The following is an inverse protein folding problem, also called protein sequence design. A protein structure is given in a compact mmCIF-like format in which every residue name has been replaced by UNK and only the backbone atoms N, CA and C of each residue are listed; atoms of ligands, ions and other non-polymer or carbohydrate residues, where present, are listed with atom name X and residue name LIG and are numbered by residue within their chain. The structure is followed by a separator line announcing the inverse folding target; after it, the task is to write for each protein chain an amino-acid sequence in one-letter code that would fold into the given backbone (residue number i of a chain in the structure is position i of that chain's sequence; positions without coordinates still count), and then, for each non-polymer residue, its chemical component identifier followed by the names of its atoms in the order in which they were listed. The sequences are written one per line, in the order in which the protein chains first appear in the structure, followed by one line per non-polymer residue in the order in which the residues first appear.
data_IF_729454292397
#
_entry.id   IF_729454292397
#
_cell.length_a   1.000
_cell.length_b   1.000
_cell.length_c   1.000
_cell.angle_alpha   90.00
_cell.angle_beta   90.00
_cell.angle_gamma   90.00
#
_symmetry.space_group_name_H-M   'P 1'
#
loop_
_entity.id
_entity.type
_entity.pdbx_description
1 polymer ?
#
# COMPACT_ATOMS: atom_id res chain seq x y z
N UNK A 1 -25.72 -4.76 -5.53
CA UNK A 1 -24.43 -5.24 -5.10
C UNK A 1 -24.29 -5.63 -3.49
N UNK A 2 -24.70 -5.22 -2.42
CA UNK A 2 -24.98 -5.07 -0.97
C UNK A 2 -25.52 -6.25 -0.48
N UNK A 3 -26.97 -6.87 -0.91
CA UNK A 3 -27.31 -7.88 -0.79
C UNK A 3 -26.69 -9.10 -1.27
N UNK A 4 -26.19 -9.05 -2.54
CA UNK A 4 -25.08 -10.20 -3.29
C UNK A 4 -23.86 -10.43 -2.56
N UNK A 5 -23.58 -9.65 -1.87
CA UNK A 5 -22.08 -9.17 -1.16
C UNK A 5 -22.02 -10.32 -0.33
N UNK A 6 -23.12 -9.69 0.88
CA UNK A 6 -23.68 -10.11 2.07
C UNK A 6 -24.30 -11.86 1.78
N UNK A 7 -24.43 -12.24 0.94
CA UNK A 7 -24.86 -13.40 0.38
C UNK A 7 -23.63 -14.89 0.33
N UNK A 8 -22.80 -13.82 -0.42
CA UNK A 8 -21.11 -14.27 -1.05
C UNK A 8 -20.50 -14.44 0.35
N UNK A 9 -20.44 -13.72 1.60
CA UNK A 9 -19.98 -14.03 2.52
C UNK A 9 -20.18 -15.27 2.96
N UNK A 10 -21.27 -15.29 2.84
CA UNK A 10 -22.12 -16.72 3.89
C UNK A 10 -21.87 -18.02 3.03
N UNK A 11 -21.29 -17.84 1.70
CA UNK A 11 -20.88 -19.05 0.32
C UNK A 11 -19.70 -19.75 0.56
N UNK A 12 -18.91 -19.41 2.86
CA UNK A 12 -17.19 -20.20 2.69
C UNK A 12 -16.53 -19.24 2.58
N UNK A 13 -16.52 -17.80 1.59
CA UNK A 13 -16.04 -16.73 1.73
C UNK A 13 -15.24 -15.69 2.69
N UNK A 14 -15.80 -16.11 4.55
CA UNK A 14 -15.96 -15.13 5.15
C UNK A 14 -15.82 -16.16 5.91
N UNK A 15 -14.53 -15.92 6.85
CA UNK A 15 -15.06 -16.98 8.50
C UNK A 15 -15.29 -15.80 9.31
N UNK A 16 -16.82 -15.79 9.81
CA UNK A 16 -17.26 -15.22 10.98
C UNK A 16 -16.54 -15.46 12.24
N UNK A 17 -16.03 -14.72 12.99
CA UNK A 17 -15.31 -14.64 14.43
C UNK A 17 -15.93 -14.15 15.56
N UNK A 18 -17.31 -12.49 14.89
CA UNK A 18 -17.91 -12.60 15.83
C UNK A 18 -18.79 -11.21 14.98
N UNK A 19 -20.19 -10.89 16.22
CA UNK A 19 -20.88 -9.65 15.87
C UNK A 19 -21.09 -8.89 16.59
N UNK A 20 -20.58 -7.56 16.06
CA UNK A 20 -21.57 -6.23 17.10
C UNK A 20 -22.81 -5.50 17.11
N UNK A 21 -23.50 -4.77 17.23
CA UNK A 21 -24.55 -4.16 16.57
C UNK A 21 -24.34 -2.74 17.59
N UNK A 22 -23.65 -1.71 17.13
CA UNK A 22 -23.49 -0.26 17.71
C UNK A 22 -25.24 0.44 17.42
N UNK A 23 -25.95 1.41 18.43
CA UNK A 23 -27.28 2.31 17.83
C UNK A 23 -25.94 3.55 18.28
N UNK A 24 -26.75 4.59 16.98
CA UNK A 24 -26.51 5.62 17.12
C UNK A 24 -26.72 6.24 18.27
N UNK A 25 -26.04 6.97 19.00
CA UNK A 25 -26.61 7.97 20.28
C UNK A 25 -27.21 9.49 19.65
N UNK A 26 -27.94 9.98 20.54
CA UNK A 26 -28.52 11.42 20.10
C UNK A 26 -27.44 12.03 20.20
N UNK A 27 -26.26 12.16 21.01
CA UNK A 27 -24.90 12.81 21.28
C UNK A 27 -24.13 12.44 20.06
N UNK A 28 -24.45 12.08 19.10
CA UNK A 28 -23.73 11.72 17.66
C UNK A 28 -22.59 10.43 18.14
N UNK A 29 -22.62 9.55 19.08
CA UNK A 29 -21.45 8.29 19.34
C UNK A 29 -22.06 7.26 19.38
N UNK A 30 -21.54 6.36 19.41
CA UNK A 30 -22.21 4.48 19.08
C UNK A 30 -22.12 4.10 20.51
N UNK A 31 -23.21 3.42 21.04
CA UNK A 31 -23.45 2.86 21.95
C UNK A 31 -23.34 1.10 21.18
N UNK A 32 -22.48 0.07 22.03
CA UNK A 32 -22.95 -1.06 22.09
C UNK A 32 -24.62 -2.25 22.86
N UNK A 33 -25.17 -2.52 21.65
CA UNK A 33 -26.40 -3.31 22.16
C UNK A 33 -25.56 -4.79 22.97
N UNK A 34 -25.32 -4.71 23.97
CA UNK A 34 -24.69 -6.23 24.03
C UNK A 34 -25.72 -6.99 24.29
N UNK A 35 -26.61 -7.13 24.12
CA UNK A 35 -27.84 -8.75 23.75
C UNK A 35 -27.35 -8.99 22.50
N UNK A 36 -27.03 -7.88 21.51
CA UNK A 36 -26.42 -8.55 20.25
C UNK A 36 -24.77 -8.63 19.75
N UNK A 37 -23.98 -8.61 20.83
CA UNK A 37 -22.65 -8.81 21.09
C UNK A 37 -22.45 -10.49 21.09
N UNK A 38 -21.86 -11.13 19.92
CA UNK A 38 -21.44 -12.37 19.79
C UNK A 38 -20.18 -12.51 19.05
N UNK A 39 -19.67 -13.95 19.62
CA UNK A 39 -18.79 -14.55 19.24
C UNK A 39 -17.38 -13.84 20.48
N UNK A 40 -16.64 -13.59 19.35
CA UNK A 40 -15.66 -12.81 19.61
C UNK A 40 -15.90 -11.30 20.17
N UNK A 41 -16.33 -10.67 19.97
CA UNK A 41 -16.95 -9.75 20.01
C UNK A 41 -18.21 -9.85 21.14
N UNK A 42 -18.57 -11.20 22.01
CA UNK A 42 -18.96 -10.63 23.71
C UNK A 42 -17.72 -9.84 24.58
N UNK A 43 -16.85 -9.51 24.20
CA UNK A 43 -15.81 -9.07 25.26
C UNK A 43 -16.06 -7.77 24.14
N UNK A 44 -16.58 -6.50 25.43
CA UNK A 44 -16.59 -5.27 25.32
C UNK A 44 -15.07 -4.95 24.92
N UNK A 45 -14.20 -5.44 25.51
CA UNK A 45 -12.71 -4.81 25.92
C UNK A 45 -11.89 -4.88 24.53
N UNK A 46 -12.61 -6.25 23.51
CA UNK A 46 -11.58 -6.50 22.24
C UNK A 46 -12.04 -5.00 21.36
N UNK A 47 -10.75 -4.59 21.15
CA UNK A 47 -11.07 -3.31 20.03
C UNK A 47 -11.06 -3.88 18.76
N UNK A 48 -12.13 -3.47 18.20
CA UNK A 48 -12.71 -3.82 16.67
C UNK A 48 -11.92 -2.38 16.16
N UNK A 49 -12.35 -0.97 16.19
CA UNK A 49 -11.98 -0.31 16.22
C UNK A 49 -11.46 0.87 17.50
N UNK A 50 -10.70 1.48 17.63
CA UNK A 50 -10.08 1.93 19.14
C UNK A 50 -11.58 3.13 18.90
N UNK A 51 -11.84 3.72 17.79
CA UNK A 51 -12.92 5.49 18.03
C UNK A 51 -14.32 4.49 18.56
N UNK A 52 -14.21 3.46 18.55
CA UNK A 52 -15.93 2.81 19.18
C UNK A 52 -15.85 2.47 20.74
N UNK A 53 -14.40 2.55 20.84
CA UNK A 53 -14.58 2.34 22.79
C UNK A 53 -15.30 3.02 23.39
N UNK A 54 -15.56 4.13 23.14
CA UNK A 54 -16.32 5.13 23.99
C UNK A 54 -17.93 5.55 23.39
N UNK A 55 -18.27 5.82 24.00
CA UNK A 55 -19.97 6.89 23.81
C UNK A 55 -19.56 8.46 23.48
N UNK A 56 -18.73 8.92 23.28
CA UNK A 56 -18.64 9.75 22.99
C UNK A 56 -18.69 10.03 21.28
N UNK A 57 -18.73 11.57 21.16
CA UNK A 57 -19.29 12.36 19.67
C UNK A 57 -18.38 11.47 18.77
N UNK A 58 -18.62 11.20 17.75
CA UNK A 58 -17.76 10.70 16.70
C UNK A 58 -16.83 11.69 16.40
N UNK A 59 -15.38 11.93 15.96
CA UNK A 59 -14.87 12.79 15.24
C UNK A 59 -15.77 13.07 13.88
N UNK A 60 -15.99 14.02 13.62
CA UNK A 60 -16.26 15.18 12.43
C UNK A 60 -15.94 14.16 11.51
N UNK A 61 -14.90 13.78 10.88
CA UNK A 61 -14.64 13.36 9.67
C UNK A 61 -14.68 11.94 9.75
N UNK A 62 -15.31 11.18 10.58
CA UNK A 62 -15.70 10.07 10.92
C UNK A 62 -17.41 9.83 10.69
N UNK A 63 -17.59 10.95 11.27
CA UNK A 63 -19.30 10.94 10.72
C UNK A 63 -19.39 11.30 9.89
N UNK A 64 -18.65 12.65 8.83
CA UNK A 64 -18.78 12.21 7.63
C UNK A 64 -18.82 11.00 6.65
N UNK A 65 -17.72 10.37 7.02
CA UNK A 65 -17.30 8.89 7.02
C UNK A 65 -18.45 8.01 6.70
N UNK A 66 -19.08 7.84 7.88
CA UNK A 66 -20.51 7.05 8.23
C UNK A 66 -21.51 7.74 7.22
N UNK A 67 -21.34 9.23 7.40
CA UNK A 67 -22.53 9.61 6.48
C UNK A 67 -22.96 9.32 4.86
N UNK A 68 -21.49 8.87 4.14
CA UNK A 68 -21.24 9.39 2.89
C UNK A 68 -21.14 7.67 2.48
N UNK A 69 -21.37 6.62 3.98
CA UNK A 69 -20.74 5.48 3.43
C UNK A 69 -21.94 4.71 2.85
N UNK A 70 -21.65 3.36 1.77
CA UNK A 70 -22.24 2.92 1.52
C UNK A 70 -23.24 1.86 2.16
N UNK A 71 -24.07 1.43 1.80
CA UNK A 71 -25.01 0.35 3.08
C UNK A 71 -24.06 -0.83 3.53
N UNK A 72 -23.04 -1.24 2.94
CA UNK A 72 -22.19 -2.42 3.36
C UNK A 72 -20.35 -1.69 2.91
N UNK A 73 -19.84 -1.40 4.17
CA UNK A 73 -18.51 -1.29 3.75
C UNK A 73 -17.36 -2.55 4.34
N UNK A 74 -16.03 -2.03 3.90
CA UNK A 74 -15.03 -3.23 4.26
C UNK A 74 -14.06 -2.33 4.80
N UNK A 75 -13.43 -2.35 6.56
CA UNK A 75 -12.31 -2.16 6.90
C UNK A 75 -11.45 -3.16 7.54
N UNK A 76 -10.25 -2.65 7.91
CA UNK A 76 -9.58 -3.71 8.78
C UNK A 76 -9.58 -3.14 10.29
N UNK A 77 -9.59 -4.43 10.98
CA UNK A 77 -9.81 -4.42 12.76
C UNK A 77 -8.03 -3.88 13.21
N UNK A 78 -7.82 -3.15 14.40
CA UNK A 78 -6.88 -3.65 14.92
C UNK A 78 -6.20 -4.42 15.68
N UNK A 79 -7.19 -5.37 15.47
CA UNK A 79 -6.65 -6.95 15.79
C UNK A 79 -6.17 -7.73 14.87
N UNK A 80 -5.11 -8.41 14.84
CA UNK A 80 -4.61 -9.47 14.52
C UNK A 80 -5.07 -11.07 14.43
N UNK A 81 -5.10 -11.67 13.45
CA UNK A 81 -5.24 -12.98 13.40
C UNK A 81 -4.16 -13.72 14.18
N UNK A 82 -4.55 -14.32 15.10
CA UNK A 82 -3.25 -15.35 15.51
C UNK A 82 -3.43 -16.93 14.58
N UNK A 83 -4.92 -16.92 13.88
CA UNK A 83 -4.92 -18.44 13.25
C UNK A 83 -4.50 -18.15 11.54
N UNK A 84 -4.29 -19.07 10.55
CA UNK A 84 -4.22 -18.61 9.12
C UNK A 84 -2.96 -18.34 8.96
N UNK A 85 -3.18 -16.64 9.10
CA UNK A 85 -2.05 -15.30 8.56
C UNK A 85 -1.93 -14.48 9.54
N UNK A 86 -1.06 -14.07 10.33
CA UNK A 86 -0.73 -12.63 11.32
C UNK A 86 -0.96 -11.71 10.41
N UNK A 87 -2.68 -11.57 10.05
CA UNK A 87 -3.00 -10.25 8.97
C UNK A 87 -3.87 -9.64 9.92
N UNK A 88 -4.33 -8.51 9.88
CA UNK A 88 -5.65 -7.81 10.73
C UNK A 88 -6.63 -8.32 10.13
N UNK A 89 -7.77 -8.55 11.00
CA UNK A 89 -9.08 -8.80 11.14
C UNK A 89 -9.76 -8.35 10.21
N UNK A 90 -10.77 -8.72 9.45
CA UNK A 90 -11.63 -8.11 8.32
C UNK A 90 -12.95 -7.66 8.92
N UNK A 91 -13.51 -6.60 9.18
CA UNK A 91 -14.99 -5.91 9.52
C UNK A 91 -16.04 -5.69 8.54
N UNK A 92 -16.75 -6.11 8.32
CA UNK A 92 -17.50 -6.13 7.27
C UNK A 92 -18.80 -5.02 8.18
N UNK A 93 -19.12 -3.86 7.91
CA UNK A 93 -20.19 -2.90 8.46
C UNK A 93 -21.45 -2.58 7.49
N UNK A 94 -22.28 -2.83 8.30
CA UNK A 94 -23.58 -2.85 7.73
C UNK A 94 -24.49 -1.57 8.19
N UNK A 95 -25.22 -0.34 7.63
CA UNK A 95 -25.43 0.10 8.57
C UNK A 95 -27.23 -0.44 8.75
N UNK A 96 -27.73 -0.23 9.94
CA UNK A 96 -29.28 -0.16 10.61
C UNK A 96 -29.81 1.08 9.88
N UNK A 97 -30.82 0.87 9.44
CA UNK A 97 -31.56 2.24 9.29
C UNK A 97 -32.89 2.01 10.04
N UNK A 98 -33.13 3.70 10.60
CA UNK A 98 -34.35 3.73 11.43
C UNK A 98 -35.56 3.89 10.11
N UNK A 99 -36.41 3.90 11.11
CA UNK A 99 -38.02 3.66 10.42
C UNK A 99 -37.83 4.91 9.44
N UNK A 100 -36.83 6.16 9.35
CA UNK A 100 -37.14 7.24 8.50
C UNK A 100 -36.31 6.99 7.63
N UNK A 101 -35.50 5.87 7.38
CA UNK A 101 -34.38 5.54 6.44
C UNK A 101 -33.31 5.94 6.44
N UNK A 102 -33.10 6.64 7.77
CA UNK A 102 -31.89 7.43 8.27
C UNK A 102 -31.02 5.96 8.88
N UNK A 103 -29.58 6.34 9.13
CA UNK A 103 -28.75 5.39 9.76
C UNK A 103 -28.91 5.49 11.47
N UNK A 104 -29.15 4.53 11.70
CA UNK A 104 -29.97 4.55 13.24
C UNK A 104 -28.54 3.94 14.11
N UNK A 105 -27.69 3.28 13.32
CA UNK A 105 -26.95 2.10 13.87
C UNK A 105 -25.77 1.47 12.96
N UNK A 106 -24.99 0.50 13.76
CA UNK A 106 -24.43 -0.34 12.80
C UNK A 106 -23.87 -1.49 13.09
N UNK A 107 -24.03 -2.65 12.09
CA UNK A 107 -23.39 -3.97 12.44
C UNK A 107 -21.98 -4.04 12.12
N UNK A 108 -20.97 -4.89 13.08
CA UNK A 108 -19.93 -5.00 12.76
C UNK A 108 -19.60 -6.64 12.70
N UNK A 109 -19.60 -7.18 11.77
CA UNK A 109 -18.68 -8.55 11.52
C UNK A 109 -17.74 -8.65 11.43
N UNK A 110 -17.19 -9.21 12.40
CA UNK A 110 -15.14 -9.47 12.47
C UNK A 110 -15.08 -10.90 12.03
N UNK A 111 -14.21 -10.92 11.20
CA UNK A 111 -13.95 -12.31 10.79
C UNK A 111 -12.66 -12.28 9.59
N UNK A 112 -12.90 -13.18 9.23
CA UNK A 112 -11.46 -13.10 8.07
C UNK A 112 -12.12 -13.64 6.48
N UNK A 113 -11.48 -12.89 5.19
CA UNK A 113 -12.16 -13.65 4.20
C UNK A 113 -11.03 -14.99 3.77
N UNK A 114 -11.78 -15.18 3.37
CA UNK A 114 -11.03 -16.86 2.71
C UNK A 114 -10.13 -16.81 2.16
N UNK A 115 -9.20 -17.69 1.71
CA UNK A 115 -8.37 -16.97 1.09
C UNK A 115 -8.44 -17.39 -0.44
N UNK A 116 -9.49 -18.20 -0.60
CA UNK A 116 -9.98 -18.05 -1.87
C UNK A 116 -10.30 -16.28 -2.63
N UNK A 117 -11.35 -15.86 -1.44
CA UNK A 117 -11.54 -14.31 -1.88
C UNK A 117 -10.43 -13.63 -2.04
N UNK A 118 -9.45 -13.55 -1.96
CA UNK A 118 -7.93 -13.11 -2.24
C UNK A 118 -7.31 -13.47 -3.72
N UNK A 119 -7.85 -14.49 -3.88
CA UNK A 119 -7.17 -15.37 -5.71
C UNK A 119 -8.23 -15.23 -6.50
N UNK A 120 -9.38 -14.78 -6.03
CA UNK A 120 -10.37 -14.52 -6.95
C UNK A 120 -10.47 -13.23 -8.22
N UNK A 121 -10.99 -13.52 -9.02
CA UNK A 121 -10.62 -12.17 -9.65
C UNK A 121 -12.02 -11.19 -8.73
N UNK A 122 -11.62 -9.96 -8.86
CA UNK A 122 -12.32 -9.20 -7.97
C UNK A 122 -13.90 -8.75 -8.84
N UNK A 123 -13.74 -8.84 -10.07
CA UNK A 123 -14.72 -8.96 -10.79
C UNK A 123 -15.77 -9.98 -10.48
N UNK A 124 -15.49 -11.35 -10.24
CA UNK A 124 -16.38 -12.27 -9.56
C UNK A 124 -17.06 -11.86 -8.27
N UNK A 125 -16.56 -10.64 -7.23
CA UNK A 125 -17.36 -10.48 -6.10
C UNK A 125 -18.14 -9.47 -6.36
N UNK A 126 -19.39 -9.61 -5.44
CA UNK A 126 -20.55 -8.80 -6.29
C UNK A 126 -20.41 -7.29 -5.43
N UNK A 127 -19.47 -6.66 -4.58
CA UNK A 127 -19.60 -5.44 -4.38
C UNK A 127 -17.76 -4.80 -5.29
N UNK A 128 -17.21 -5.41 -5.27
CA UNK A 128 -16.31 -5.19 -6.25
C UNK A 128 -16.65 -4.87 -7.75
N UNK A 129 -17.26 -5.99 -8.18
CA UNK A 129 -17.41 -6.40 -9.61
C UNK A 129 -18.14 -4.90 -10.09
N UNK A 130 -19.31 -4.23 -8.88
CA UNK A 130 -20.01 -3.02 -9.56
C UNK A 130 -19.21 -2.02 -9.28
N UNK A 131 -18.46 -1.58 -8.51
CA UNK A 131 -16.93 -0.90 -8.11
C UNK A 131 -16.07 -1.02 -9.33
N UNK A 132 -15.69 -1.60 -9.89
CA UNK A 132 -14.66 -1.93 -10.81
C UNK A 132 -15.30 -1.79 -12.04
N UNK A 133 -16.66 -1.91 -12.40
CA UNK A 133 -17.46 -1.64 -13.50
C UNK A 133 -17.74 0.22 -13.54
N UNK A 134 -17.85 0.57 -12.54
CA UNK A 134 -17.96 2.08 -12.02
C UNK A 134 -16.53 2.68 -12.50
N UNK A 135 -15.54 2.46 -11.70
CA UNK A 135 -14.07 3.04 -12.29
C UNK A 135 -13.62 3.35 -13.85
N UNK A 136 -14.21 1.76 -14.62
CA UNK A 136 -13.63 1.19 -16.06
C UNK A 136 -14.59 2.01 -16.58
N UNK A 137 -16.09 2.61 -16.34
CA UNK A 137 -16.71 3.25 -16.85
C UNK A 137 -16.41 4.71 -16.37
N UNK A 138 -15.81 5.42 -15.52
CA UNK A 138 -15.59 6.90 -15.01
C UNK A 138 -13.89 7.08 -15.76
N UNK A 139 -13.22 6.21 -16.38
CA UNK A 139 -11.84 6.07 -17.16
C UNK A 139 -12.45 6.59 -18.77
N UNK A 140 -13.20 6.13 -19.26
CA UNK A 140 -13.82 7.47 -20.05
C UNK A 140 -12.83 6.18 -21.37
N UNK A 141 -11.89 5.00 -21.33
CA UNK A 141 -11.10 4.08 -22.57
C UNK A 141 -12.06 3.17 -23.19
N UNK A 142 -12.30 3.01 -24.51
CA UNK A 142 -12.52 1.93 -24.94
C UNK A 142 -12.35 0.96 -25.09
N UNK A 143 -13.34 0.08 -23.94
CA UNK A 143 -13.02 -1.37 -23.28
C UNK A 143 -12.32 -2.16 -24.36
N UNK A 144 -12.38 -2.50 -25.59
CA UNK A 144 -11.45 -3.40 -26.46
C UNK A 144 -10.37 -2.54 -27.04
N UNK A 145 -10.06 -1.17 -27.08
CA UNK A 145 -9.03 -0.73 -26.94
C UNK A 145 -7.71 -1.12 -26.30
N UNK A 146 -6.17 -0.77 -26.74
CA UNK A 146 -5.38 -1.24 -25.64
C UNK A 146 -5.31 -0.71 -24.40
N UNK A 147 -5.62 0.37 -24.20
CA UNK A 147 -5.86 0.97 -23.10
C UNK A 147 -7.06 0.80 -22.06
N UNK A 148 -8.36 0.38 -22.55
CA UNK A 148 -9.13 -0.17 -21.66
C UNK A 148 -8.78 -1.63 -21.37
N UNK A 149 -7.99 -2.56 -22.34
CA UNK A 149 -7.65 -3.72 -21.56
C UNK A 149 -6.52 -3.42 -20.99
N UNK A 150 -6.00 -2.85 -20.64
CA UNK A 150 -4.57 -2.59 -19.67
C UNK A 150 -4.92 -2.14 -18.71
N UNK A 151 -5.64 -1.24 -18.39
CA UNK A 151 -6.52 -0.53 -17.21
C UNK A 151 -7.64 -1.86 -16.44
N UNK A 152 -7.89 -2.48 -17.42
CA UNK A 152 -9.08 -3.84 -16.27
C UNK A 152 -8.18 -4.63 -15.94
N UNK A 153 -6.70 -4.72 -16.47
CA UNK A 153 -5.96 -5.99 -16.12
C UNK A 153 -5.37 -5.54 -14.92
N UNK A 154 -5.06 -4.38 -14.76
CA UNK A 154 -4.14 -3.27 -13.49
C UNK A 154 -5.55 -3.75 -12.45
N UNK A 155 -7.20 -3.27 -12.68
CA UNK A 155 -8.00 -3.55 -12.00
C UNK A 155 -7.97 -5.14 -11.35
N UNK A 156 -7.93 -5.90 -12.51
CA UNK A 156 -7.81 -7.48 -11.53
C UNK A 156 -6.92 -7.93 -10.80
N UNK A 157 -5.49 -6.98 -11.09
CA UNK A 157 -4.56 -7.34 -10.11
C UNK A 157 -4.14 -6.75 -8.90
N UNK A 158 -4.81 -5.69 -8.77
CA UNK A 158 -5.36 -4.36 -7.89
C UNK A 158 -5.00 -5.49 -6.53
N UNK A 159 -4.61 -4.98 -5.20
CA UNK A 159 -4.61 -5.28 -4.10
C UNK A 159 -6.30 -4.92 -3.89
N UNK A 160 -6.80 -6.38 -3.42
CA UNK A 160 -8.25 -6.34 -3.09
C UNK A 160 -8.40 -5.65 -1.76
N UNK A 161 -7.95 -5.70 -1.07
CA UNK A 161 -7.91 -4.01 0.16
C UNK A 161 -7.87 -2.87 -0.08
N UNK A 162 -7.13 -2.31 -1.38
CA UNK A 162 -7.62 -1.72 -1.84
C UNK A 162 -8.68 -1.00 -2.33
N UNK A 163 -9.07 -1.97 -3.34
CA UNK A 163 -10.20 -2.10 -4.08
C UNK A 163 -11.66 -1.77 -3.07
N UNK A 164 -11.62 -2.92 -1.80
CA UNK A 164 -12.54 -2.28 -0.66
C UNK A 164 -12.93 -1.39 -0.32
N UNK A 165 -11.39 -0.40 0.50
CA UNK A 165 -11.12 0.45 1.26
C UNK A 165 -11.27 2.00 0.01
N UNK A 166 -10.59 1.58 -0.50
CA UNK A 166 -10.01 3.27 -1.49
C UNK A 166 -11.73 3.85 -1.76
N UNK A 167 -11.84 5.11 -1.72
CA UNK A 167 -12.27 6.04 -2.74
C UNK A 167 -12.62 5.61 -4.42
N UNK A 168 -13.55 5.57 -5.03
CA UNK A 168 -13.26 4.87 -6.75
C UNK A 168 -12.50 5.97 -7.30
N UNK A 169 -12.88 7.35 -6.76
CA UNK A 169 -12.07 8.77 -7.52
C UNK A 169 -10.36 8.13 -7.49
N UNK A 170 -9.77 7.91 -6.36
CA UNK A 170 -8.46 8.01 -6.11
C UNK A 170 -8.22 6.29 -6.31
N UNK A 171 -8.99 5.33 -6.54
CA UNK A 171 -8.33 4.16 -7.09
C UNK A 171 -8.62 3.81 -8.71
N UNK A 172 -9.51 5.13 -9.18
CA UNK A 172 -9.33 5.58 -10.74
C UNK A 172 -7.65 6.35 -10.94
N UNK A 173 -7.44 7.29 -10.42
CA UNK A 173 -6.34 8.13 -10.52
C UNK A 173 -5.32 7.51 -10.24
N UNK A 174 -4.77 6.19 -9.45
CA UNK A 174 -3.60 5.25 -9.29
C UNK A 174 -3.95 4.30 -9.78
N UNK A 175 -4.57 3.79 -10.59
CA UNK A 175 -5.00 3.03 -11.88
C UNK A 175 -4.64 3.61 -12.97
N UNK A 176 -4.65 4.92 -13.40
CA UNK A 176 -4.25 5.75 -14.66
C UNK A 176 -3.08 5.97 -14.14
N UNK A 177 -2.33 6.17 -13.40
CA UNK A 177 -1.07 6.04 -12.80
C UNK A 177 -0.13 5.37 -13.50
N UNK A 178 -0.68 3.66 -12.90
CA UNK A 178 -0.27 2.51 -13.06
C UNK A 178 0.02 2.30 -14.89
N UNK A 179 -0.72 2.63 -15.60
CA UNK A 179 -1.24 2.53 -16.78
C UNK A 179 0.27 3.38 -17.30
N UNK A 180 0.17 4.53 -17.55
CA UNK A 180 0.93 5.55 -17.59
C UNK A 180 2.52 5.07 -17.20
N UNK A 181 2.86 4.24 -16.05
CA UNK A 181 3.98 3.57 -15.82
C UNK A 181 4.26 2.56 -16.54
N UNK A 182 3.45 1.75 -17.20
CA UNK A 182 3.04 0.57 -18.53
C UNK A 182 4.28 1.18 -19.33
N UNK A 183 3.68 2.44 -20.19
CA UNK A 183 4.20 3.52 -21.28
C UNK A 183 5.67 3.48 -21.09
N UNK A 184 6.14 4.42 -20.12
CA UNK A 184 6.70 5.27 -19.27
C UNK A 184 7.78 4.55 -18.16
N UNK A 185 8.09 3.48 -17.80
CA UNK A 185 8.85 3.03 -16.56
C UNK A 185 9.16 3.91 -15.72
N UNK A 186 9.36 3.60 -14.59
CA UNK A 186 9.87 4.74 -13.93
C UNK A 186 9.22 4.07 -12.14
N UNK A 187 10.28 4.32 -11.19
CA UNK A 187 9.79 4.43 -9.60
C UNK A 187 8.45 5.24 -9.49
N UNK A 188 7.85 4.85 -8.42
CA UNK A 188 6.41 5.68 -8.64
C UNK A 188 6.24 5.38 -7.45
N UNK A 189 5.55 6.16 -6.41
CA UNK A 189 4.65 6.07 -4.92
C UNK A 189 3.28 6.84 -5.25
N UNK A 190 2.16 6.01 -4.33
CA UNK A 190 0.84 6.43 -4.14
C UNK A 190 0.72 6.02 -3.19
N UNK A 191 0.39 6.96 -2.20
CA UNK A 191 -0.45 6.95 -0.77
C UNK A 191 -1.83 7.28 -0.21
N UNK A 192 -2.52 6.27 0.56
CA UNK A 192 -3.49 5.99 0.61
C UNK A 192 -3.70 6.31 2.53
N UNK A 193 -4.48 7.54 2.91
CA UNK A 193 -4.47 7.37 4.52
C UNK A 193 -6.13 6.70 4.90
N UNK A 194 -5.84 5.45 5.48
CA UNK A 194 -6.90 5.24 6.40
C UNK A 194 -7.87 6.24 6.77
N UNK A 195 -8.97 6.93 6.71
CA UNK A 195 -10.02 7.21 7.30
C UNK A 195 -10.39 7.60 8.78
N UNK A 196 -9.48 6.78 9.71
CA UNK A 196 -9.51 6.53 11.39
C UNK A 196 -8.04 7.25 11.38
N UNK A 197 -6.84 7.06 10.63
CA UNK A 197 -5.87 7.26 10.27
C UNK A 197 -4.94 6.17 11.39
N UNK A 198 -5.19 4.71 11.39
CA UNK A 198 -4.71 3.93 11.61
C UNK A 198 -3.53 3.05 11.28
N UNK A 199 -3.52 3.51 9.69
CA UNK A 199 -2.31 3.11 8.86
C UNK A 199 -2.47 3.65 7.17
N UNK A 200 -0.97 3.84 6.83
CA UNK A 200 -1.14 4.65 5.22
C UNK A 200 -0.82 3.47 4.39
N UNK A 201 -1.73 3.21 3.41
CA UNK A 201 -1.48 2.39 2.34
C UNK A 201 -0.87 3.21 1.24
N UNK A 202 0.71 2.06 1.47
CA UNK A 202 1.67 2.81 -0.07
C UNK A 202 1.49 1.90 -0.94
N UNK A 203 1.49 2.20 -2.48
CA UNK A 203 1.92 1.30 -3.51
C UNK A 203 2.79 1.83 -4.29
N UNK A 204 4.25 1.26 -4.39
CA UNK A 204 5.09 1.92 -4.61
C UNK A 204 5.73 1.08 -6.15
N UNK A 205 5.83 1.10 -7.32
CA UNK A 205 6.35 0.61 -8.12
C UNK A 205 7.89 0.96 -8.54
N UNK A 206 8.63 -0.31 -8.53
CA UNK A 206 10.24 -0.20 -8.43
C UNK A 206 10.60 -1.04 -9.77
N UNK A 207 11.76 -0.49 -10.43
CA UNK A 207 12.25 -1.31 -11.19
C UNK A 207 12.77 -2.54 -10.96
N UNK A 208 12.45 -3.78 -11.90
CA UNK A 208 12.16 -4.96 -12.09
C UNK A 208 13.57 -5.87 -11.71
N UNK A 209 14.78 -5.00 -12.48
CA UNK A 209 15.77 -5.04 -12.80
C UNK A 209 16.97 -4.98 -11.54
N UNK A 210 16.37 -3.81 -10.60
CA UNK A 210 16.83 -3.36 -9.68
C UNK A 210 16.01 -3.50 -8.22
N UNK A 211 15.05 -4.58 -8.31
CA UNK A 211 14.11 -5.45 -6.99
C UNK A 211 14.67 -6.08 -6.38
N UNK A 212 15.04 -6.27 -5.29
CA UNK A 212 15.84 -6.72 -4.44
C UNK A 212 14.79 -7.11 -3.23
N UNK A 213 15.16 -7.66 -1.80
CA UNK A 213 14.64 -7.64 -0.87
C UNK A 213 15.63 -6.41 0.31
N UNK A 214 16.55 -5.85 -0.30
CA UNK A 214 17.55 -5.24 0.76
C UNK A 214 16.26 -3.76 -0.11
N UNK A 215 15.95 -3.61 -1.23
CA UNK A 215 15.35 -2.57 -1.40
C UNK A 215 13.95 -2.44 -1.15
N UNK A 216 13.61 -3.32 -1.17
CA UNK A 216 11.90 -3.75 0.05
C UNK A 216 12.03 -3.04 1.42
N UNK A 217 13.25 -3.41 1.68
CA UNK A 217 13.17 -3.27 3.42
C UNK A 217 13.75 -1.86 3.31
N UNK A 218 14.37 -1.16 2.63
CA UNK A 218 14.66 -0.03 2.48
C UNK A 218 13.52 1.03 2.68
N UNK A 219 12.85 1.03 1.26
CA UNK A 219 11.66 1.31 1.36
C UNK A 219 10.73 1.30 2.27
N UNK A 220 10.03 0.16 2.68
CA UNK A 220 9.76 -0.23 3.89
C UNK A 220 9.84 0.69 5.20
N UNK A 221 11.16 0.57 5.53
CA UNK A 221 11.78 1.20 6.83
C UNK A 221 11.77 2.91 6.28
N UNK A 222 11.95 3.27 5.21
CA UNK A 222 11.75 4.87 5.07
C UNK A 222 10.27 5.28 5.15
N UNK A 223 9.28 4.57 4.42
CA UNK A 223 8.40 5.17 4.53
C UNK A 223 7.39 5.04 5.89
N UNK A 224 8.02 4.05 6.79
CA UNK A 224 7.77 3.87 8.08
C UNK A 224 7.92 4.75 9.08
N UNK A 225 9.39 5.17 8.72
CA UNK A 225 9.90 6.58 9.39
C UNK A 225 8.98 7.87 9.40
N UNK A 226 9.22 7.94 7.60
CA UNK A 226 8.57 9.17 7.53
C UNK A 226 6.51 9.53 7.70
N UNK A 227 5.93 7.83 8.02
CA UNK A 227 4.70 8.23 9.06
C UNK A 227 4.43 8.01 10.52
N UNK A 228 6.01 8.25 11.00
CA UNK A 228 6.05 8.04 12.24
C UNK A 228 5.51 7.06 13.10
N UNK A 229 5.23 5.77 12.03
CA UNK A 229 5.11 4.74 12.45
C UNK A 229 5.72 3.36 12.25
N UNK A 230 4.94 2.13 12.23
CA UNK A 230 5.68 1.35 11.87
C UNK A 230 5.08 0.03 10.49
N UNK A 231 6.30 -0.93 9.92
CA UNK A 231 5.90 -1.45 8.74
C UNK A 231 4.48 -3.03 9.63
N UNK A 232 3.88 -2.96 9.04
CA UNK A 232 2.30 -3.64 9.56
C UNK A 232 2.68 -5.06 8.18
N UNK A 233 2.88 -4.75 7.51
CA UNK A 233 2.66 -5.82 6.24
C UNK A 233 3.35 -5.43 4.74
N UNK A 234 3.40 -6.06 3.94
CA UNK A 234 3.81 -5.87 2.59
C UNK A 234 3.49 -6.67 1.52
N UNK A 235 2.99 -6.74 0.32
CA UNK A 235 2.45 -7.65 -0.56
C UNK A 235 3.61 -7.46 -1.81
N UNK A 236 4.27 -8.14 -2.38
CA UNK A 236 4.88 -8.02 -3.83
C UNK A 236 3.82 -8.52 -4.64
N UNK A 237 3.71 -7.97 -6.19
CA UNK A 237 3.01 -8.25 -7.19
C UNK A 237 4.32 -8.29 -8.86
N UNK A 238 4.74 -9.47 -8.91
CA UNK A 238 5.38 -9.59 -9.84
C UNK A 238 4.48 -9.96 -11.33
N UNK A 239 4.54 -9.10 -12.23
CA UNK A 239 3.66 -9.64 -13.56
C UNK A 239 4.63 -9.09 -15.16
N UNK A 240 4.27 -9.04 -15.47
CA UNK A 240 5.42 -8.87 -17.22
C UNK A 240 5.46 -7.46 -17.43
N UNK A 241 5.31 -6.84 -16.56
CA UNK A 241 5.47 -5.10 -16.22
C UNK A 241 7.02 -5.55 -16.15
N UNK A 242 7.71 -4.10 -16.56
CA UNK A 242 9.25 -3.75 -15.85
C UNK A 242 9.28 -3.39 -14.68
N UNK A 243 8.54 -2.84 -14.15
CA UNK A 243 8.21 -2.68 -12.42
C UNK A 243 7.58 -3.70 -11.94
N UNK A 244 8.28 -4.23 -10.69
CA UNK A 244 7.43 -4.49 -9.44
C UNK A 244 6.87 -3.86 -9.10
N UNK A 245 5.24 -4.49 -8.54
CA UNK A 245 4.69 -3.49 -7.31
C UNK A 245 4.99 -4.03 -6.35
N UNK A 246 5.29 -3.32 -5.01
CA UNK A 246 4.47 -3.49 -3.78
C UNK A 246 3.79 -2.58 -2.75
N UNK A 247 3.01 -3.40 -2.24
CA UNK A 247 1.95 -2.84 -1.55
C UNK A 247 2.01 -2.71 0.07
N UNK A 248 2.49 -1.83 0.53
CA UNK A 248 2.92 -1.63 1.85
C UNK A 248 2.04 -1.29 2.68
N UNK A 249 1.85 -1.40 3.86
CA UNK A 249 1.00 -1.07 4.87
C UNK A 249 1.62 -0.63 6.12
N UNK A 250 1.57 0.74 6.51
CA UNK A 250 2.35 1.02 7.40
C UNK A 250 1.18 1.67 8.42
N UNK A 251 1.55 0.65 9.75
CA UNK A 251 0.70 1.25 10.47
C UNK A 251 1.18 2.45 11.72
N UNK A 252 0.28 3.39 11.82
CA UNK A 252 0.43 4.74 12.28
C UNK A 252 -0.54 4.87 13.83
N UNK A 253 -0.15 5.62 14.48
CA UNK A 253 -0.43 6.68 15.88
C UNK A 253 -2.42 7.22 15.17
N UNK A 254 -3.61 7.26 15.73
CA UNK A 254 -4.54 8.26 15.10
C UNK A 254 -4.67 9.52 16.09
N UNK A 255 -3.85 9.21 16.93
CA UNK A 255 -3.60 10.55 18.28
C UNK A 255 -2.69 11.14 17.56
N UNK A 256 -1.18 10.92 16.79
CA UNK A 256 -0.25 11.78 15.68
C UNK A 256 -0.30 11.74 14.90
N UNK A 257 -1.05 11.91 14.11
CA UNK A 257 -0.76 12.40 12.44
C UNK A 257 0.30 12.65 11.74
N UNK A 258 0.83 11.68 11.04
CA UNK A 258 2.13 12.36 10.36
C UNK A 258 1.57 13.32 9.39
N UNK A 259 2.15 14.69 8.87
CA UNK A 259 2.31 15.57 7.87
C UNK A 259 3.45 15.03 6.81
N UNK A 260 2.68 14.36 5.70
CA UNK A 260 3.74 13.87 4.69
C UNK A 260 3.56 14.46 3.50
N UNK A 261 4.72 14.70 3.15
CA UNK A 261 5.12 15.07 1.74
C UNK A 261 5.24 14.40 0.53
N UNK A 262 3.87 13.88 -0.05
CA UNK A 262 3.83 12.92 -0.87
C UNK A 262 5.19 12.78 -2.48
N UNK A 263 5.34 14.54 -2.48
CA UNK A 263 5.83 14.27 -3.70
C UNK A 263 7.64 14.17 -3.39
N UNK A 264 8.13 14.66 -2.10
CA UNK A 264 9.37 14.12 -1.61
C UNK A 264 9.46 12.82 -0.92
N UNK A 265 8.33 11.85 -1.00
CA UNK A 265 8.70 10.69 -0.48
C UNK A 265 8.53 9.92 -1.35
N UNK A 266 8.04 10.13 -2.55
CA UNK A 266 8.15 9.58 -3.78
C UNK A 266 9.60 10.20 -4.25
N UNK A 267 10.11 10.85 -4.75
CA UNK A 267 11.44 11.36 -5.08
C UNK A 267 12.55 10.52 -4.31
N UNK A 268 12.04 10.19 -3.27
CA UNK A 268 13.05 9.45 -2.28
C UNK A 268 13.46 8.09 -2.04
N UNK A 269 11.97 7.83 -2.69
CA UNK A 269 11.86 5.82 -2.84
C UNK A 269 12.94 6.03 -4.92
N UNK A 270 12.41 6.73 -5.35
CA UNK A 270 12.81 7.00 -6.60
C UNK A 270 14.18 6.74 -6.65
N UNK A 271 14.90 7.80 -5.79
CA UNK A 271 16.32 7.74 -5.24
C UNK A 271 16.81 6.71 -4.86
N UNK A 272 16.08 5.62 -4.17
CA UNK A 272 16.83 4.77 -3.56
C UNK A 272 16.37 3.61 -4.59
N UNK A 273 15.76 3.58 -5.18
CA UNK A 273 15.49 2.65 -6.33
C UNK A 273 16.72 2.48 -7.85
N UNK A 274 17.05 3.13 -7.56
CA UNK A 274 17.90 4.02 -8.73
C UNK A 274 19.13 2.72 -8.53
N UNK A 275 19.23 1.84 -9.88
CA UNK A 275 20.60 1.33 -9.92
C UNK A 275 22.14 1.64 -9.18
N UNK A 276 22.86 0.75 -9.45
CA UNK A 276 25.05 0.86 -8.90
C UNK A 276 25.07 1.98 -10.06
N UNK A 277 24.85 1.83 -11.08
CA UNK A 277 25.71 2.86 -12.30
C UNK A 277 24.98 4.58 -12.47
N UNK A 278 23.81 4.36 -11.93
CA UNK A 278 22.97 5.56 -11.97
C UNK A 278 23.39 5.96 -10.47
N UNK A 279 23.26 5.73 -9.56
CA UNK A 279 24.64 6.23 -7.72
C UNK A 279 25.89 6.59 -8.26
N UNK A 280 26.44 6.12 -9.05
CA UNK A 280 28.09 6.23 -9.50
C UNK A 280 28.33 6.96 -10.82
N UNK A 281 27.43 7.63 -11.20
CA UNK A 281 26.88 8.42 -12.00
C UNK A 281 26.67 9.65 -11.42
N UNK A 282 25.99 9.89 -10.68
CA UNK A 282 25.64 11.33 -9.94
C UNK A 282 27.05 11.63 -9.12
N UNK A 283 27.40 10.43 -8.34
CA UNK A 283 28.75 10.73 -7.58
C UNK A 283 30.31 11.49 -8.32
N UNK A 284 30.05 10.63 -9.70
CA UNK A 284 31.22 11.17 -10.20
C UNK A 284 31.27 12.27 -10.76
N UNK A 285 29.96 12.34 -11.03
CA UNK A 285 29.64 13.73 -11.78
C UNK A 285 29.47 14.84 -10.99
N UNK A 286 29.35 14.85 -9.61
CA UNK A 286 29.15 16.02 -8.33
C UNK A 286 30.60 16.09 -8.04
N UNK A 287 31.55 14.99 -8.39
CA UNK A 287 33.05 15.26 -8.11
C UNK A 287 33.75 16.26 -9.30
N UNK A 288 33.47 15.32 -9.93
CA UNK A 288 34.30 15.64 -11.64
C UNK A 288 33.66 16.53 -12.59
N UNK A 289 32.38 16.70 -13.01
CA UNK A 289 31.44 17.00 -14.15
C UNK A 289 30.97 15.95 -15.07
N UNK A 290 29.61 16.16 -15.48
CA UNK A 290 29.16 15.32 -16.14
C UNK A 290 29.83 14.42 -17.49
N UNK A 291 30.89 15.45 -17.94
CA UNK A 291 31.92 15.15 -19.49
C UNK A 291 32.64 13.97 -18.81
N UNK A 292 33.45 13.96 -17.71
CA UNK A 292 34.66 13.34 -17.27
C UNK A 292 33.62 12.19 -16.15
N UNK A 293 32.66 12.12 -15.81
CA UNK A 293 32.23 10.64 -15.21
C UNK A 293 31.24 9.82 -16.64
N UNK A 294 30.91 10.18 -17.78
CA UNK A 294 30.36 9.79 -18.48
C UNK A 294 31.64 8.84 -18.95
N UNK A 295 32.99 9.93 -19.27
CA UNK A 295 33.75 8.97 -19.70
C UNK A 295 34.25 7.78 -19.14
N UNK A 296 34.70 8.09 -17.60
CA UNK A 296 34.60 7.23 -16.76
C UNK A 296 34.06 5.92 -16.60
N UNK A 297 32.75 6.38 -16.55
CA UNK A 297 31.71 5.29 -16.76
C UNK A 297 31.69 4.27 -17.42
N UNK A 298 31.98 4.71 -19.10
CA UNK A 298 32.04 4.39 -20.42
C UNK A 298 33.44 3.18 -20.17
N UNK A 299 34.77 3.71 -19.34
CA UNK A 299 36.09 2.84 -19.70
C UNK A 299 35.29 1.53 -18.70
N UNK A 300 35.00 1.98 -17.34
CA UNK A 300 34.54 1.11 -16.39
C UNK A 300 33.77 0.04 -16.03
N UNK A 301 33.22 0.11 -17.22
CA UNK A 301 31.29 -0.31 -17.35
C UNK A 301 30.97 -1.95 -16.64
N UNK A 302 32.30 -2.64 -17.34
CA UNK A 302 31.90 -4.07 -16.57
C UNK A 302 33.27 -4.55 -15.28
N UNK A 303 33.65 -3.07 -14.91
CA UNK A 303 34.65 -3.36 -13.80
C UNK A 303 33.85 -3.27 -12.52
N UNK A 304 32.72 -3.53 -12.21
CA UNK A 304 32.09 -3.78 -10.44
C UNK A 304 31.30 -5.23 -10.91
N UNK A 305 31.53 -6.14 -10.38
CA UNK A 305 31.10 -7.49 -10.14
C UNK A 305 29.81 -7.09 -9.29
N UNK A 306 28.85 -8.08 -9.63
CA UNK A 306 26.86 -8.35 -9.23
C UNK A 306 27.12 -7.65 -7.69
N UNK A 307 27.99 -9.00 -6.78
CA UNK A 307 27.59 -8.05 -5.61
C UNK A 307 28.20 -7.30 -5.18
N UNK A 308 29.27 -6.59 -5.43
CA UNK A 308 29.49 -5.55 -5.71
C UNK A 308 28.83 -4.23 -5.33
N UNK A 309 28.24 -4.47 -6.71
CA UNK A 309 26.81 -3.41 -7.33
C UNK A 309 25.56 -3.85 -6.56
N UNK A 310 25.58 -4.57 -5.81
CA UNK A 310 24.43 -5.08 -4.60
C UNK A 310 24.50 -4.05 -3.17
N UNK A 311 26.11 -3.95 -2.77
CA UNK A 311 26.66 -3.50 -1.39
C UNK A 311 27.07 -2.25 -1.18
N UNK A 312 27.67 -1.63 -2.50
CA UNK A 312 27.91 -0.31 -2.68
C UNK A 312 27.49 0.61 -3.01
N UNK A 313 27.34 1.83 -2.37
CA UNK A 313 26.84 3.31 -2.43
C UNK A 313 27.77 3.68 -3.71
N UNK A 314 26.77 4.82 -4.47
CA UNK A 314 27.73 5.69 -5.32
C UNK A 314 29.19 6.44 -5.43
N UNK A 315 29.04 6.53 -4.02
CA UNK A 315 30.14 7.37 -3.35
C UNK A 315 31.73 6.61 -2.87
N UNK A 316 31.13 5.09 -2.41
CA UNK A 316 32.28 4.15 -2.27
C UNK A 316 32.57 3.60 -3.85
N UNK A 317 31.71 3.19 -4.77
CA UNK A 317 32.26 3.48 -5.64
C UNK A 317 32.76 4.14 -6.74
N UNK A 318 32.48 5.86 -6.37
CA UNK A 318 33.60 6.96 -6.82
C UNK A 318 35.07 7.04 -6.45
N UNK A 319 35.05 6.60 -5.18
CA UNK A 319 36.36 6.71 -4.64
C UNK A 319 37.07 5.01 -5.06
N UNK A 320 36.15 3.97 -4.93
CA UNK A 320 36.87 2.71 -4.95
C UNK A 320 37.04 2.84 -6.65
N UNK A 321 36.90 3.51 -7.77
CA UNK A 321 36.95 3.98 -8.76
C UNK A 321 38.42 4.91 -9.25
N UNK A 322 38.52 5.88 -8.07
CA UNK A 322 39.76 6.83 -8.40
C UNK A 322 40.93 6.01 -7.56
N UNK A 323 40.96 5.13 -6.60
CA UNK A 323 41.96 3.96 -6.02
C UNK A 323 42.39 3.18 -7.39
N UNK A 324 41.17 2.70 -7.96
CA UNK A 324 41.56 1.98 -9.16
C UNK A 324 42.38 2.80 -10.32
N UNK A 325 41.98 3.65 -10.50
CA UNK A 325 42.79 4.87 -11.60
C UNK A 325 44.09 4.93 -11.29
N UNK A 326 44.15 5.32 -9.91
CA UNK A 326 45.57 5.75 -9.48
C UNK A 326 46.59 4.40 -9.35
N UNK A 327 45.91 2.90 -9.28
CA UNK A 327 47.18 2.22 -9.13
C UNK A 327 47.39 1.87 -11.02
N UNK A 328 46.25 2.36 -11.54
CA UNK A 328 46.59 1.96 -13.05
C UNK A 328 47.76 3.18 -13.79
N UNK A 329 47.54 4.22 -13.01
CA UNK A 329 48.62 5.16 -13.57
C UNK A 329 50.05 5.00 -12.77
N UNK A 330 49.75 4.56 -11.59
CA UNK A 330 51.30 4.07 -11.15
C UNK A 330 51.70 2.91 -11.49
N UNK A 331 51.42 2.19 -11.82
CA UNK A 331 51.59 0.81 -12.46
C UNK A 331 51.88 -0.34 -11.16
N UNK A 332 50.93 0.20 -9.91
CA UNK A 332 51.38 -0.71 -8.90
C UNK A 332 49.86 -0.99 -7.76
N UNK A 333 49.42 -1.89 -7.70
CA UNK A 333 48.45 -2.14 -6.40
C UNK A 333 48.03 -1.05 -5.48
N UNK A 334 46.63 -0.92 -5.31
CA UNK A 334 46.65 0.43 -3.95
C UNK A 334 45.14 0.01 -3.89
N UNK A 335 44.94 -0.28 -2.24
CA UNK A 335 44.13 -0.40 -1.80
C UNK A 335 43.94 0.46 -0.36
N UNK A 336 42.64 0.99 0.11
CA UNK A 336 42.24 1.27 1.14
C UNK A 336 41.29 0.49 1.92
N UNK A 337 41.77 0.37 3.40
CA UNK A 337 41.46 -0.28 4.46
C UNK A 337 39.96 0.73 5.29
N UNK A 338 38.91 0.27 5.72
CA UNK A 338 37.92 0.93 6.29
C UNK A 338 38.04 -0.21 7.35
N UNK A 339 38.17 0.41 8.62
CA UNK A 339 37.26 -0.21 10.02
C UNK A 339 35.78 -0.74 9.27
N UNK A 340 35.44 -1.48 10.28
CA UNK A 340 33.95 -1.63 10.16
C UNK A 340 33.55 -0.58 11.24
#
# INVERSE_FOLDING_TARGET
GAIGFLRWLAEDNFVLLGHRRLDLTPEGGLRAVEAESLGLLRDASLPVFDVLRGEGALPPALRAALADSAAVSIAKANMRSTVHRPQHADVVVTDVLGADGQVAGLRLFLGLFAASAYNRNPRSIPLLAEKVARILGAAGYDPEAHDGRALRNILDTWPRDELFQAPEPQILAAARRALDLQIRPRPALVLRRDPFGRFISAIAWLPRDTFDTRLRERIGAMLARACGGHLSAWYIALGDSPLARVHYIIGTDPARPAELDEAALEAAVAQAARGFPERLSEALAAERGEAAAAALLARWQDGFPPGYRETATGAEGAADLALAERALAEGRPAAALARP
#
